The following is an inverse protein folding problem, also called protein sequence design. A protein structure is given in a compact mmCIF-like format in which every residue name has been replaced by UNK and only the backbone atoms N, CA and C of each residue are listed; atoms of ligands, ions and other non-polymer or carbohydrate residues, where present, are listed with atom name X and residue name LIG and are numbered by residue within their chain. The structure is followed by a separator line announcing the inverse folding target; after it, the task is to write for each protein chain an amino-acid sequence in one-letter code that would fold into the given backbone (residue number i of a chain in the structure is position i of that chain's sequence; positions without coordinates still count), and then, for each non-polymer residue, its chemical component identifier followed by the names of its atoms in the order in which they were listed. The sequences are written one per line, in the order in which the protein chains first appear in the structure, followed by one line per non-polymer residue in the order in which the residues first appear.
data_IF_503119089909
#
_entry.id   IF_503119089909
#
_cell.length_a   1.000
_cell.length_b   1.000
_cell.length_c   1.000
_cell.angle_alpha   90.00
_cell.angle_beta   90.00
_cell.angle_gamma   90.00
#
_symmetry.space_group_name_H-M   'P 1'
#
loop_
_entity.id
_entity.type
_entity.pdbx_description
1 polymer ?
#
# COMPACT_ATOMS: atom_id res chain seq x y z
N UNK A 1 -8.81 -10.00 -5.49
CA UNK A 1 -8.74 -11.06 -4.80
C UNK A 1 -7.87 -10.84 -3.58
N UNK A 2 -8.73 -10.91 -2.63
CA UNK A 2 -8.18 -10.97 -1.19
C UNK A 2 -7.01 -11.88 -0.45
N UNK A 3 -5.88 -11.75 -0.47
CA UNK A 3 -5.43 -12.41 0.16
C UNK A 3 -4.43 -11.94 1.66
N UNK A 4 -3.60 -12.18 2.36
CA UNK A 4 -2.70 -12.26 3.37
C UNK A 4 -1.73 -10.98 3.14
N UNK A 5 -0.88 -10.16 4.12
CA UNK A 5 -0.05 -9.56 3.59
C UNK A 5 1.32 -10.10 2.99
N UNK A 6 1.28 -11.46 4.08
CA UNK A 6 2.51 -12.46 3.32
C UNK A 6 2.64 -12.82 1.67
N UNK A 7 1.37 -13.24 1.39
CA UNK A 7 1.07 -13.25 0.30
C UNK A 7 0.97 -12.04 -0.75
N UNK A 8 0.58 -11.36 -0.30
CA UNK A 8 0.26 -10.09 -0.80
C UNK A 8 2.47 -9.38 -1.21
N UNK A 9 2.80 -9.48 -0.04
CA UNK A 9 4.45 -8.78 -0.44
C UNK A 9 4.84 -9.62 -1.38
N UNK A 10 4.89 -11.31 -1.68
CA UNK A 10 5.50 -12.09 -2.81
C UNK A 10 4.89 -12.03 -4.19
N UNK A 11 3.29 -10.62 -4.28
CA UNK A 11 3.27 -10.62 -5.51
C UNK A 11 4.06 -9.69 -6.27
N UNK A 12 4.52 -9.98 -7.69
CA UNK A 12 5.27 -9.09 -8.52
C UNK A 12 3.42 -8.60 -9.76
N UNK A 13 3.36 -7.83 -10.12
CA UNK A 13 2.36 -7.54 -10.65
C UNK A 13 2.65 -7.64 -12.45
N UNK A 14 1.90 -7.78 -13.12
CA UNK A 14 2.28 -7.65 -14.64
C UNK A 14 1.19 -6.96 -15.21
N UNK A 15 1.09 -6.76 -16.56
CA UNK A 15 0.08 -5.99 -17.26
C UNK A 15 -1.09 -6.79 -17.47
N UNK A 16 -0.84 -8.21 -17.31
CA UNK A 16 -2.42 -9.16 -16.96
C UNK A 16 -3.09 -8.76 -16.02
N UNK A 17 -2.61 -8.26 -14.62
CA UNK A 17 -3.27 -8.21 -13.59
C UNK A 17 -4.22 -6.84 -14.22
N UNK A 18 -4.25 -5.42 -15.01
CA UNK A 18 -4.60 -4.80 -15.22
C UNK A 18 -5.87 -5.18 -16.41
N UNK A 19 -6.37 -4.35 -16.02
CA UNK A 19 -8.30 -3.95 -17.30
C UNK A 19 -7.07 -2.70 -18.78
N UNK A 20 -7.26 -3.46 -19.78
CA UNK A 20 -6.96 -2.46 -20.81
C UNK A 20 -8.15 -1.74 -20.69
N UNK A 21 -7.74 -0.23 -20.90
CA UNK A 21 -8.72 1.15 -21.27
C UNK A 21 -8.39 1.61 -22.43
N UNK A 22 -9.94 2.07 -23.20
CA UNK A 22 -9.08 2.74 -24.42
C UNK A 22 -9.37 4.08 -24.35
N UNK A 23 -7.82 4.94 -24.19
CA UNK A 23 -7.54 6.41 -23.77
C UNK A 23 -7.27 6.68 -24.97
N UNK A 24 -7.06 8.26 -25.34
CA UNK A 24 -6.40 8.59 -26.39
C UNK A 24 -4.88 8.45 -26.03
N UNK A 25 -3.84 9.00 -26.61
CA UNK A 25 -2.45 8.98 -25.90
C UNK A 25 -2.53 10.65 -25.85
N UNK A 26 -1.42 11.05 -25.04
CA UNK A 26 -1.54 12.43 -24.62
C UNK A 26 -0.71 12.55 -25.97
N UNK A 27 -0.90 13.85 -26.85
CA UNK A 27 0.01 14.77 -27.40
C UNK A 27 1.44 14.72 -27.07
N UNK A 28 2.36 14.85 -27.53
CA UNK A 28 3.77 15.11 -27.30
C UNK A 28 4.01 16.19 -26.40
N UNK A 29 4.60 15.76 -25.13
CA UNK A 29 4.64 17.12 -23.93
C UNK A 29 3.66 16.92 -22.87
N UNK A 30 2.62 16.52 -23.08
CA UNK A 30 1.74 16.41 -22.32
C UNK A 30 1.56 15.24 -21.19
N UNK A 31 1.09 15.34 -19.90
CA UNK A 31 1.20 14.48 -18.98
C UNK A 31 -0.31 13.97 -19.24
N UNK A 32 -0.07 12.43 -19.12
CA UNK A 32 -1.71 11.56 -18.59
C UNK A 32 -1.62 10.48 -18.21
N UNK A 33 -2.16 10.13 -17.12
CA UNK A 33 -2.62 9.08 -16.17
C UNK A 33 -2.36 7.58 -17.34
N UNK A 34 -1.68 6.79 -17.27
CA UNK A 34 -1.47 5.83 -18.17
C UNK A 34 -1.91 4.27 -17.66
N UNK A 35 -1.78 4.13 -16.47
CA UNK A 35 -2.09 3.03 -15.41
C UNK A 35 -2.80 3.46 -14.38
N UNK A 36 -3.55 2.97 -13.33
CA UNK A 36 -4.06 2.58 -12.52
C UNK A 36 -4.29 1.92 -11.68
N UNK A 37 -3.35 1.47 -10.40
CA UNK A 37 -3.46 0.55 -9.48
C UNK A 37 -4.33 0.84 -8.38
N UNK A 38 -5.41 0.14 -8.04
CA UNK A 38 -6.23 0.44 -6.95
C UNK A 38 -6.08 -1.03 -5.97
N UNK A 39 -6.11 -0.69 -4.67
CA UNK A 39 -5.86 -1.56 -3.92
C UNK A 39 -6.67 -1.32 -2.47
N UNK A 40 -7.45 -2.23 -2.26
CA UNK A 40 -8.02 -1.85 -1.31
C UNK A 40 -7.32 -3.14 0.35
N UNK A 41 -7.38 -2.41 1.44
CA UNK A 41 -7.37 -3.11 2.70
C UNK A 41 -8.45 -3.66 3.76
N UNK A 42 -8.85 -5.28 3.47
CA UNK A 42 -10.12 -5.34 4.18
C UNK A 42 -9.14 -5.88 6.02
N UNK A 43 -10.04 -5.40 6.55
CA UNK A 43 -10.15 -5.73 8.29
C UNK A 43 -11.03 -6.74 8.58
N UNK A 44 -10.84 -7.83 9.27
CA UNK A 44 -12.25 -8.80 9.69
C UNK A 44 -12.48 -8.36 10.97
N UNK A 45 -13.60 -8.76 11.79
CA UNK A 45 -14.33 -8.27 12.68
C UNK A 45 -13.07 -8.17 13.98
N UNK A 46 -12.84 -7.05 14.42
CA UNK A 46 -12.45 -6.95 16.26
C UNK A 46 -13.38 -7.51 16.90
N UNK A 47 -12.34 -8.87 18.01
CA UNK A 47 -13.55 -9.03 18.74
C UNK A 47 -12.24 -9.06 20.45
N UNK A 48 -13.22 -8.28 21.12
CA UNK A 48 -12.49 -8.40 22.42
C UNK A 48 -13.03 -9.45 23.71
N UNK A 49 -12.16 -10.21 24.11
CA UNK A 49 -12.90 -11.10 24.97
C UNK A 49 -12.41 -10.74 26.62
N UNK A 50 -13.23 -10.88 27.52
CA UNK A 50 -12.80 -10.97 28.64
C UNK A 50 -11.88 -12.47 29.10
N UNK A 51 -10.72 -12.44 29.62
CA UNK A 51 -9.64 -13.54 30.02
C UNK A 51 -9.69 -13.31 31.09
N UNK A 52 -9.17 -14.11 32.06
CA UNK A 52 -8.85 -13.92 33.53
C UNK A 52 -9.04 -12.78 34.80
N UNK A 53 -10.08 -12.15 34.30
CA UNK A 53 -10.58 -11.05 35.18
C UNK A 53 -10.02 -9.60 34.24
N UNK A 54 -9.40 -9.54 33.04
CA UNK A 54 -8.59 -8.80 31.95
C UNK A 54 -9.43 -8.88 30.74
N UNK A 55 -8.77 -7.96 29.88
CA UNK A 55 -9.63 -7.95 28.41
C UNK A 55 -8.67 -8.34 27.41
N UNK A 56 -8.89 -8.77 26.64
CA UNK A 56 -8.10 -9.30 25.27
C UNK A 56 -8.43 -9.31 23.97
N UNK A 57 -8.06 -8.62 22.88
CA UNK A 57 -7.99 -8.36 21.66
C UNK A 57 -7.87 -10.25 21.28
N UNK A 58 -8.59 -10.86 20.31
CA UNK A 58 -8.17 -11.77 19.28
C UNK A 58 -7.26 -11.82 18.70
N UNK A 59 -5.79 -13.39 19.03
CA UNK A 59 -4.69 -13.38 19.13
C UNK A 59 -4.45 -13.10 17.23
N UNK A 60 -5.65 -13.38 16.32
CA UNK A 60 -5.33 -13.33 14.50
C UNK A 60 -6.56 -12.58 14.09
N UNK A 61 -5.63 -11.45 14.24
CA UNK A 61 -6.70 -10.13 13.58
C UNK A 61 -6.47 -10.45 11.97
N UNK A 62 -8.15 -10.97 11.25
CA UNK A 62 -7.96 -10.70 9.94
C UNK A 62 -7.59 -9.48 8.67
N UNK A 63 -6.49 -9.72 8.65
CA UNK A 63 -5.96 -8.21 7.30
C UNK A 63 -5.21 -9.15 6.23
N UNK A 64 -6.19 -8.27 5.19
CA UNK A 64 -6.13 -8.52 3.97
C UNK A 64 -6.07 -7.42 2.92
N UNK A 65 -5.48 -7.88 1.75
CA UNK A 65 -4.88 -6.87 0.63
C UNK A 65 -5.86 -6.95 -0.55
N UNK A 66 -6.02 -6.45 -0.98
CA UNK A 66 -7.17 -6.75 -2.29
C UNK A 66 -6.83 -5.49 -3.30
N UNK A 67 -6.32 -6.37 -4.65
CA UNK A 67 -5.98 -5.68 -5.68
C UNK A 67 -7.33 -5.91 -6.21
N UNK A 68 -7.73 -4.47 -6.80
CA UNK A 68 -9.42 -4.52 -7.66
C UNK A 68 -9.03 -4.83 -8.61
N UNK A 69 -10.59 -5.32 -9.33
CA UNK A 69 -10.30 -5.65 -10.99
C UNK A 69 -11.32 -4.18 -11.70
N UNK A 70 -11.17 -2.71 -10.70
CA UNK A 70 -11.25 -1.56 -11.81
C UNK A 70 -9.58 -0.90 -11.97
N UNK A 71 -8.52 -1.76 -11.71
CA UNK A 71 -7.48 -1.25 -12.22
C UNK A 71 -7.15 -1.26 -13.24
N UNK A 72 -6.61 -0.91 -13.83
CA UNK A 72 -6.08 -0.12 -15.48
C UNK A 72 -5.11 -0.08 -15.85
N UNK A 73 -5.07 -0.22 -17.20
CA UNK A 73 -4.11 0.26 -18.29
C UNK A 73 -4.52 1.29 -19.17
N UNK A 74 -3.84 2.21 -19.82
CA UNK A 74 -4.55 2.66 -21.33
C UNK A 74 -3.77 1.51 -22.22
N UNK A 75 -4.40 1.58 -23.45
CA UNK A 75 -4.27 0.59 -24.49
C UNK A 75 -2.74 1.38 -25.21
N UNK A 76 -2.75 2.18 -25.14
CA UNK A 76 -1.83 3.19 -26.43
C UNK A 76 -0.21 2.50 -25.39
N UNK A 77 -0.10 2.08 -24.16
CA UNK A 77 0.72 1.69 -23.42
C UNK A 77 2.19 0.67 -24.03
N UNK A 78 0.80 -0.20 -24.90
CA UNK A 78 1.42 -1.33 -25.59
C UNK A 78 2.37 -1.13 -26.77
N UNK A 79 2.25 0.27 -27.26
CA UNK A 79 2.64 0.87 -28.28
C UNK A 79 4.41 1.65 -27.74
N UNK A 80 4.25 1.48 -26.38
CA UNK A 80 5.73 2.22 -25.88
C UNK A 80 6.89 1.54 -26.22
N UNK A 81 8.04 1.88 -25.88
CA UNK A 81 9.11 0.96 -25.82
C UNK A 81 8.84 0.59 -24.74
N UNK A 82 10.02 -1.05 -24.66
CA UNK A 82 9.59 -1.57 -23.62
C UNK A 82 10.22 -1.44 -21.91
N UNK A 83 11.20 -0.33 -22.23
CA UNK A 83 11.96 0.23 -20.87
C UNK A 83 11.29 1.23 -20.19
N UNK A 84 10.11 1.64 -21.05
CA UNK A 84 9.07 2.53 -20.66
C UNK A 84 7.78 1.90 -20.17
N UNK A 85 7.60 0.80 -20.54
CA UNK A 85 6.38 -0.54 -20.34
C UNK A 85 7.00 -0.88 -18.67
N UNK A 86 8.27 -1.22 -18.96
CA UNK A 86 8.64 -1.67 -17.44
C UNK A 86 8.83 -0.94 -16.13
N UNK A 87 9.51 0.39 -16.47
CA UNK A 87 9.66 1.83 -15.75
C UNK A 87 7.71 2.09 -15.31
N UNK A 88 6.70 2.05 -16.55
CA UNK A 88 5.37 2.33 -15.67
C UNK A 88 5.08 1.10 -15.14
N UNK A 89 5.57 -0.17 -15.44
CA UNK A 89 5.03 -1.06 -14.31
C UNK A 89 5.28 -1.09 -12.90
N UNK A 90 6.43 -0.72 -12.84
CA UNK A 90 7.92 -0.83 -11.82
C UNK A 90 6.81 0.71 -11.09
N UNK A 91 6.81 2.00 -11.22
CA UNK A 91 5.74 2.77 -10.92
C UNK A 91 4.59 2.15 -10.12
N UNK A 92 3.20 1.18 -10.94
CA UNK A 92 1.99 1.08 -10.40
C UNK A 92 2.74 -0.08 -9.18
N UNK A 93 3.62 -0.82 -9.36
CA UNK A 93 4.73 -2.12 -8.17
C UNK A 93 4.63 -1.33 -7.24
N UNK A 94 4.98 0.08 -7.49
CA UNK A 94 4.77 0.61 -5.87
C UNK A 94 4.12 0.93 -5.31
N UNK A 95 2.79 1.69 -6.04
CA UNK A 95 1.26 1.57 -5.53
C UNK A 95 0.82 0.39 -4.70
N UNK A 96 1.08 -0.58 -5.12
CA UNK A 96 0.65 -2.46 -4.79
C UNK A 96 1.56 -2.41 -2.86
N UNK A 97 2.86 -2.02 -3.46
CA UNK A 97 3.83 -2.36 -2.21
C UNK A 97 3.50 -1.41 -1.43
N UNK A 98 3.08 0.06 -1.41
CA UNK A 98 2.84 0.76 -0.12
C UNK A 98 1.46 0.12 0.53
N UNK A 99 0.43 -0.14 -0.32
CA UNK A 99 -0.43 -0.84 0.35
C UNK A 99 -0.50 -2.62 0.89
N UNK A 100 -0.02 -3.34 -0.03
CA UNK A 100 1.21 -4.62 1.05
C UNK A 100 1.56 -3.99 2.29
N UNK A 101 2.70 -3.12 2.42
CA UNK A 101 3.60 -3.43 3.63
C UNK A 101 2.61 -2.30 4.71
N UNK A 102 1.72 -1.60 4.52
CA UNK A 102 0.87 -0.73 5.42
C UNK A 102 -0.12 -2.35 5.80
N UNK A 103 -0.46 -3.22 5.20
CA UNK A 103 -1.09 -4.11 5.95
C UNK A 103 -0.59 -4.95 6.44
N UNK A 104 0.67 -5.51 6.29
CA UNK A 104 1.50 -6.03 7.08
C UNK A 104 1.74 -5.59 8.48
N UNK A 105 2.42 -3.90 8.28
CA UNK A 105 2.47 -3.21 9.66
C UNK A 105 1.31 -3.59 10.17
N UNK A 106 0.06 -2.80 9.87
CA UNK A 106 -0.81 -3.38 11.03
C UNK A 106 -1.54 -5.22 11.34
N UNK A 107 -0.95 -5.73 10.46
CA UNK A 107 -0.98 -6.99 11.37
C UNK A 107 0.04 -7.56 12.03
N UNK A 108 1.33 -6.50 11.93
CA UNK A 108 1.91 -6.64 13.40
C UNK A 108 1.82 -6.11 14.49
N UNK A 109 0.81 -4.53 14.60
CA UNK A 109 0.62 -3.71 15.45
C UNK A 109 -0.70 -4.67 16.29
N UNK A 110 -1.51 -5.10 15.52
CA UNK A 110 -2.59 -5.85 16.00
C UNK A 110 -2.53 -7.28 16.57
N UNK A 111 -1.44 -7.55 16.01
CA UNK A 111 -0.50 -9.14 17.10
C UNK A 111 -0.18 -8.53 18.36
N UNK A 112 0.63 -7.18 18.16
CA UNK A 112 1.05 -6.74 19.35
C UNK A 112 -0.07 -6.19 20.44
N UNK A 113 -0.80 -5.96 20.08
CA UNK A 113 -1.98 -5.72 20.59
C UNK A 113 -3.08 -6.98 21.52
N UNK A 114 -2.79 -8.00 20.47
CA UNK A 114 -3.47 -8.74 21.05
C UNK A 114 -2.58 -9.68 22.07
N UNK A 115 -1.49 -9.46 22.38
CA UNK A 115 -0.33 -10.09 23.34
C UNK A 115 -0.90 -9.33 24.56
N UNK A 116 -1.36 -8.34 24.97
CA UNK A 116 -1.62 -7.29 25.71
C UNK A 116 -2.77 -7.62 26.68
N UNK A 117 -3.29 -7.36 27.81
CA UNK A 117 -4.11 -7.26 29.01
C UNK A 117 -4.59 -5.83 28.99
N UNK A 118 -6.00 -5.87 29.26
CA UNK A 118 -6.52 -4.63 29.32
C UNK A 118 -7.31 -4.48 30.65
N UNK A 119 -7.30 -3.46 31.63
CA UNK A 119 -8.78 -3.22 32.26
C UNK A 119 -10.07 -3.14 32.29
N UNK A 120 -10.38 -2.72 30.85
CA UNK A 120 -11.79 -2.52 30.29
C UNK A 120 -11.31 -3.25 28.45
N UNK A 121 -12.94 -3.21 27.74
CA UNK A 121 -12.55 -3.67 26.67
C UNK A 121 -12.25 -2.36 25.88
N UNK A 122 -12.64 -0.82 26.84
CA UNK A 122 -12.46 0.52 25.87
C UNK A 122 -11.19 0.85 26.02
N UNK A 123 -10.20 0.37 27.16
CA UNK A 123 -8.74 0.60 26.63
C UNK A 123 -8.21 -0.34 25.05
N UNK A 124 -8.54 -1.53 25.32
CA UNK A 124 -8.23 -2.36 23.96
C UNK A 124 -8.89 -1.90 22.48
N UNK A 125 -10.11 -1.30 22.75
CA UNK A 125 -10.33 -0.83 21.34
C UNK A 125 -10.28 0.66 21.06
N UNK A 126 -10.08 0.99 21.77
CA UNK A 126 -8.91 2.48 21.31
C UNK A 126 -7.34 2.39 20.90
N UNK A 127 -6.51 1.14 21.49
CA UNK A 127 -5.61 1.05 20.69
C UNK A 127 -5.74 0.26 19.33
N UNK A 128 -6.51 -0.14 19.12
CA UNK A 128 -6.68 -0.70 17.69
C UNK A 128 -7.58 0.46 17.04
N UNK A 129 -8.28 1.46 17.72
CA UNK A 129 -8.60 2.82 16.58
C UNK A 129 -6.97 3.45 16.41
N UNK A 130 -6.46 3.54 17.14
CA UNK A 130 -4.96 4.46 17.51
C UNK A 130 -4.27 3.69 16.04
N UNK A 131 -3.80 1.98 16.22
CA UNK A 131 -3.63 1.60 15.24
C UNK A 131 -3.97 1.51 13.80
N UNK A 132 -5.36 2.12 13.64
CA UNK A 132 -6.58 2.33 12.81
C UNK A 132 -5.66 3.46 12.17
N UNK A 133 -5.81 4.78 12.69
CA UNK A 133 -5.31 6.20 12.30
C UNK A 133 -3.94 6.19 11.81
N UNK A 134 -2.46 5.30 12.46
CA UNK A 134 -2.10 5.44 11.96
C UNK A 134 -1.19 5.61 10.48
N UNK A 135 -1.66 5.42 9.64
CA UNK A 135 -1.20 4.95 8.51
C UNK A 135 -2.21 4.89 7.53
N UNK A 136 -2.76 6.09 6.32
CA UNK A 136 -3.27 5.64 5.36
C UNK A 136 -2.81 5.61 4.36
N UNK A 137 -2.93 4.00 3.61
CA UNK A 137 -2.23 4.21 1.84
C UNK A 137 -3.04 5.10 1.14
N UNK A 138 -4.00 5.71 1.48
CA UNK A 138 -4.57 6.67 0.02
C UNK A 138 -3.65 7.89 0.17
N UNK A 139 -2.96 8.62 1.38
CA UNK A 139 -2.84 9.95 1.20
C UNK A 139 -1.44 9.64 0.80
N UNK A 140 -0.66 8.65 1.05
CA UNK A 140 0.83 8.12 0.52
C UNK A 140 0.41 7.80 -0.92
N UNK A 141 -0.37 7.04 -1.64
CA UNK A 141 -0.56 7.24 -2.64
C UNK A 141 -0.70 8.25 -3.62
N UNK A 142 -1.62 9.00 -3.08
CA UNK A 142 -2.01 10.41 -4.04
C UNK A 142 -1.03 11.49 -3.90
N UNK A 143 -0.35 11.39 -2.90
CA UNK A 143 1.42 12.44 -2.79
C UNK A 143 2.33 11.64 -3.69
N UNK A 144 2.34 10.01 -3.98
CA UNK A 144 3.20 9.52 -4.51
C UNK A 144 3.03 10.20 -6.45
N UNK A 145 1.99 9.64 -6.77
CA UNK A 145 1.32 10.20 -7.92
C UNK A 145 1.37 11.74 -8.00
N UNK A 146 1.29 12.52 -7.29
CA UNK A 146 1.18 13.90 -7.10
C UNK A 146 3.11 14.55 -7.33
N UNK A 147 4.10 13.47 -6.83
CA UNK A 147 5.10 13.89 -7.02
C UNK A 147 6.06 13.29 -8.05
N UNK A 148 5.37 12.42 -8.61
CA UNK A 148 5.84 11.24 -9.67
C UNK A 148 4.77 11.89 -11.07
N UNK A 149 3.80 12.35 -10.95
CA UNK A 149 2.87 12.42 -11.90
C UNK A 149 2.25 11.32 -12.68
N UNK A 150 2.46 10.32 -12.29
CA UNK A 150 2.32 8.99 -12.63
C UNK A 150 3.27 8.60 -14.09
N UNK A 151 4.17 9.55 -14.01
CA UNK A 151 5.25 9.55 -15.15
C UNK A 151 6.48 8.75 -15.22
N UNK A 152 6.75 7.46 -16.13
CA UNK A 152 8.16 6.75 -15.57
C UNK A 152 9.12 7.68 -16.18
N UNK A 153 9.15 8.67 -17.07
CA UNK A 153 10.21 8.95 -17.53
C UNK A 153 10.58 10.36 -17.43
N UNK A 154 9.97 11.01 -16.52
CA UNK A 154 10.11 12.91 -16.18
C UNK A 154 10.20 12.60 -14.77
N UNK A 155 9.69 11.97 -13.95
CA UNK A 155 9.92 12.34 -12.22
C UNK A 155 10.68 11.25 -11.80
N UNK A 156 11.75 11.01 -12.75
CA UNK A 156 12.65 9.52 -12.07
C UNK A 156 13.41 9.89 -11.26
N UNK A 157 13.99 10.77 -10.52
CA UNK A 157 14.58 11.29 -9.23
C UNK A 157 13.83 10.76 -8.34
N UNK A 158 12.12 11.65 -8.29
CA UNK A 158 11.13 11.67 -7.35
C UNK A 158 10.88 9.99 -7.20
N UNK A 159 10.89 9.55 -8.49
CA UNK A 159 10.18 7.70 -8.23
C UNK A 159 11.46 6.73 -7.84
N UNK A 160 12.45 6.97 -8.14
CA UNK A 160 13.86 6.09 -6.85
C UNK A 160 13.83 6.21 -6.07
N UNK A 161 13.60 7.47 -6.01
CA UNK A 161 13.76 8.15 -3.70
C UNK A 161 12.62 7.54 -2.96
N UNK A 162 11.35 7.19 -4.06
CA UNK A 162 10.25 6.66 -3.10
C UNK A 162 10.60 5.38 -3.38
N UNK A 163 10.54 4.56 -4.21
CA UNK A 163 10.85 2.98 -4.55
C UNK A 163 11.79 2.86 -3.76
N UNK A 164 13.03 3.17 -4.04
CA UNK A 164 13.97 2.67 -2.82
C UNK A 164 13.32 2.51 -1.20
N UNK A 165 12.83 3.53 -0.69
CA UNK A 165 12.38 3.77 0.73
C UNK A 165 11.52 2.54 0.71
N UNK A 166 10.47 2.35 -0.19
CA UNK A 166 9.27 1.02 -0.12
C UNK A 166 10.19 -0.04 -0.16
N UNK A 167 10.83 -0.53 -1.00
CA UNK A 167 11.90 -1.98 -1.59
C UNK A 167 12.54 -1.97 -0.53
N UNK A 168 13.24 -0.99 0.46
CA UNK A 168 13.90 -1.33 1.38
C UNK A 168 13.29 -1.80 2.85
N UNK A 169 12.09 -1.26 3.05
CA UNK A 169 11.28 -1.76 3.86
C UNK A 169 10.28 -3.05 4.06
N UNK A 170 10.39 -3.30 2.38
CA UNK A 170 10.18 -5.09 2.16
C UNK A 170 11.83 -6.16 2.22
N UNK A 171 12.59 -5.34 2.10
CA UNK A 171 13.68 -6.12 2.06
C UNK A 171 14.03 -6.54 3.24
N UNK A 172 14.35 -4.99 4.25
CA UNK A 172 14.44 -5.32 5.86
C UNK A 172 13.53 -5.56 6.96
N UNK A 173 11.99 -5.79 6.24
CA UNK A 173 10.93 -5.49 7.23
C UNK A 173 10.82 -5.03 7.75
N UNK A 174 11.05 -3.61 7.91
CA UNK A 174 11.10 -2.40 8.64
C UNK A 174 10.22 -1.78 8.44
N UNK A 175 9.14 -1.00 9.53
CA UNK A 175 8.09 0.03 9.22
C UNK A 175 8.23 1.00 7.87
N UNK A 176 6.98 1.27 7.30
CA UNK A 176 7.03 1.98 6.35
C UNK A 176 6.97 3.21 6.73
N UNK A 177 6.50 3.92 7.36
CA UNK A 177 5.87 4.94 8.06
C UNK A 177 7.22 5.65 8.40
N UNK A 178 8.30 5.57 9.29
CA UNK A 178 9.51 6.17 9.58
C UNK A 178 10.25 5.97 8.27
N UNK A 179 9.94 5.03 7.37
CA UNK A 179 10.80 5.54 6.36
C UNK A 179 10.70 6.65 5.26
N UNK A 180 9.26 6.30 4.79
CA UNK A 180 8.16 7.48 4.46
C UNK A 180 8.50 8.96 4.80
N UNK A 181 8.80 8.85 5.95
CA UNK A 181 8.82 10.35 6.86
C UNK A 181 10.56 11.08 6.81
N UNK A 182 11.27 9.61 6.77
CA UNK A 182 12.84 10.04 6.16
C UNK A 182 13.12 10.95 5.13
N UNK A 183 12.02 10.09 3.64
CA UNK A 183 12.36 10.60 2.79
C UNK A 183 11.37 11.71 2.24
N UNK A 184 10.33 12.12 3.24
CA UNK A 184 9.25 13.15 3.13
C UNK A 184 8.31 13.27 2.25
N UNK A 185 8.17 11.45 1.64
CA UNK A 185 6.62 11.44 1.20
C UNK A 185 5.46 11.39 2.69
N UNK A 186 5.63 11.41 3.54
CA UNK A 186 4.84 11.71 4.47
C UNK A 186 5.25 12.85 5.44
N UNK A 187 4.13 13.98 6.28
CA UNK A 187 4.58 14.74 6.73
C UNK A 187 5.37 14.21 8.31
N UNK A 188 6.37 14.55 8.80
CA UNK A 188 6.65 14.12 10.42
C UNK A 188 5.47 14.59 11.38
N UNK A 189 5.19 13.48 12.22
CA UNK A 189 4.37 14.22 13.50
C UNK A 189 4.98 15.24 14.50
#
# INVERSE_FOLDING_TARGET
MAVSPATALARNLTWKDFKPKDKPAPPPGEIATSALTHVELGFGPISVKPVDGKFKLKPEPDVKVMFQADSWVAKYVSTWDQDKQDALLDHEQIHYLIAAITARDRANELHEIAGREYDTSGECIEDVKASHARLDAQDIQDKYDDDTKGQPSTFTAEQTKWATAVRSCLATNKPLRPALEAVGLMPRP
#
